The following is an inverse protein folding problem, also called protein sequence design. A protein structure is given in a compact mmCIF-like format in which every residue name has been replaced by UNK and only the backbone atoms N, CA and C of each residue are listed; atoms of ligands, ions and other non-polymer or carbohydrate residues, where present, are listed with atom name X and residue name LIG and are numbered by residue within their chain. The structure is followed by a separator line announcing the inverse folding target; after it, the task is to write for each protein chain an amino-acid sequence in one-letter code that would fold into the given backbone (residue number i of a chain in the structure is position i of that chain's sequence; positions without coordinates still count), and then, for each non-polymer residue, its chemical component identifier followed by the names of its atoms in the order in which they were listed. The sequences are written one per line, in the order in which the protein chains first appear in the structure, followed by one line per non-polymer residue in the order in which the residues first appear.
data_IF_232510862534
#
_entry.id   IF_232510862534
#
_cell.length_a   1.000
_cell.length_b   1.000
_cell.length_c   1.000
_cell.angle_alpha   90.00
_cell.angle_beta   90.00
_cell.angle_gamma   90.00
#
_symmetry.space_group_name_H-M   'P 1'
#
loop_
_entity.id
_entity.type
_entity.pdbx_description
1 polymer ?
#
# COMPACT_ATOMS: atom_id res chain seq x y z
N UNK A 1 -9.98 16.10 16.45
CA UNK A 1 -11.41 16.76 15.82
C UNK A 1 -12.17 14.67 15.24
N UNK A 2 -12.77 14.67 16.32
CA UNK A 2 -13.31 13.01 15.70
C UNK A 2 -14.76 13.07 14.90
N UNK A 3 -14.10 12.44 13.89
CA UNK A 3 -14.90 12.25 12.86
C UNK A 3 -16.11 11.12 12.80
N UNK A 4 -17.35 11.14 13.35
CA UNK A 4 -18.52 10.80 13.79
C UNK A 4 -18.61 9.82 12.25
N UNK A 5 -18.23 8.59 12.37
CA UNK A 5 -18.67 7.16 11.08
C UNK A 5 -20.38 7.23 11.60
N UNK A 6 -21.23 7.76 10.69
CA UNK A 6 -22.67 7.61 11.04
C UNK A 6 -23.21 6.51 10.00
N UNK A 7 -22.91 5.33 10.61
CA UNK A 7 -24.05 4.34 9.94
C UNK A 7 -25.35 4.16 9.86
N UNK A 8 -25.15 4.74 8.69
CA UNK A 8 -26.75 4.74 7.83
C UNK A 8 -27.24 3.30 8.01
N UNK A 9 -28.37 3.29 8.84
CA UNK A 9 -29.21 2.19 8.08
C UNK A 9 -29.95 1.82 7.49
N UNK A 10 -29.91 2.01 6.25
CA UNK A 10 -30.62 1.64 4.84
C UNK A 10 -31.23 0.67 4.60
N UNK A 11 -32.86 1.26 5.40
CA UNK A 11 -33.74 0.29 5.54
C UNK A 11 -34.29 -0.11 3.86
N UNK A 12 -33.24 -1.20 3.24
CA UNK A 12 -33.66 -1.61 1.80
C UNK A 12 -34.73 -2.59 1.30
N UNK A 13 -36.20 -1.96 1.24
CA UNK A 13 -37.00 -2.84 0.58
C UNK A 13 -36.60 -3.66 -0.38
N UNK A 14 -37.06 -4.81 -0.52
CA UNK A 14 -36.85 -5.94 -1.34
C UNK A 14 -37.57 -5.48 -2.53
N UNK A 15 -36.35 -5.38 -4.16
CA UNK A 15 -36.64 -5.86 -5.28
C UNK A 15 -36.39 -6.93 -5.61
N UNK A 16 -36.98 -7.37 -6.23
CA UNK A 16 -37.23 -8.97 -6.75
C UNK A 16 -35.72 -9.09 -7.48
N UNK A 17 -35.26 -10.57 -7.20
CA UNK A 17 -34.43 -11.27 -8.13
C UNK A 17 -32.65 -10.99 -8.37
N UNK A 18 -31.93 -9.80 -7.66
CA UNK A 18 -30.56 -9.51 -7.22
C UNK A 18 -30.53 -9.54 -5.88
N UNK A 19 -30.48 -10.31 -5.30
CA UNK A 19 -30.16 -9.86 -3.37
C UNK A 19 -28.15 -9.87 -3.36
N UNK A 20 -28.13 -8.28 -3.16
CA UNK A 20 -27.29 -7.56 -2.88
C UNK A 20 -26.93 -8.00 -1.37
N UNK A 21 -25.76 -8.72 -1.85
CA UNK A 21 -25.25 -9.47 -0.17
C UNK A 21 -24.03 -8.66 0.38
N UNK A 22 -24.23 -8.05 1.67
CA UNK A 22 -22.87 -7.45 1.50
C UNK A 22 -21.87 -8.30 2.75
N UNK A 23 -20.47 -8.05 2.78
CA UNK A 23 -19.68 -8.52 3.40
C UNK A 23 -18.68 -7.72 3.92
N UNK A 24 -18.04 -8.23 4.78
CA UNK A 24 -17.05 -7.81 5.41
C UNK A 24 -16.05 -8.88 5.88
N UNK A 25 -14.92 -7.81 5.87
CA UNK A 25 -13.67 -8.98 6.36
C UNK A 25 -12.45 -7.94 7.19
N UNK A 26 -11.52 -8.72 7.23
CA UNK A 26 -10.16 -8.45 7.81
C UNK A 26 -9.43 -9.39 7.53
N UNK A 27 -7.93 -8.46 7.12
CA UNK A 27 -6.64 -8.99 6.20
C UNK A 27 -5.48 -8.89 7.12
N UNK A 28 -4.70 -9.68 6.94
CA UNK A 28 -3.46 -9.50 7.49
C UNK A 28 -2.03 -9.59 6.72
N UNK A 29 -0.78 -9.53 6.64
CA UNK A 29 0.24 -10.02 5.58
C UNK A 29 0.97 -9.17 5.56
N UNK A 30 1.90 -9.61 4.26
CA UNK A 30 3.20 -8.60 4.35
C UNK A 30 3.30 -7.45 3.74
N UNK A 31 3.84 -6.16 3.73
CA UNK A 31 3.92 -5.14 3.09
C UNK A 31 5.40 -5.17 2.30
N UNK A 32 5.84 -5.10 1.29
CA UNK A 32 6.79 -4.78 0.70
C UNK A 32 7.00 -3.39 -0.56
N UNK A 33 7.75 -2.47 -0.11
CA UNK A 33 7.71 -0.99 -0.77
C UNK A 33 8.98 -1.13 -2.32
N UNK A 34 8.41 -0.51 -3.29
CA UNK A 34 9.30 -0.29 -4.37
C UNK A 34 10.90 0.50 -3.64
N UNK A 35 11.60 -0.04 -4.25
CA UNK A 35 12.93 0.63 -3.92
C UNK A 35 13.27 1.56 -5.06
N UNK A 36 14.09 2.84 -4.96
CA UNK A 36 14.73 3.90 -6.18
C UNK A 36 15.76 3.88 -5.82
N UNK A 37 16.37 4.24 -7.00
CA UNK A 37 17.89 4.86 -7.10
C UNK A 37 18.24 5.58 -8.38
N UNK A 38 18.47 7.12 -7.94
CA UNK A 38 19.25 7.95 -8.91
C UNK A 38 20.30 8.56 -8.83
N UNK A 39 20.61 8.80 -10.06
CA UNK A 39 22.31 9.06 -10.23
C UNK A 39 22.06 10.83 -10.93
N UNK A 40 22.88 11.76 -10.02
CA UNK A 40 22.88 13.03 -10.69
C UNK A 40 24.83 13.27 -10.99
N UNK A 41 24.66 13.44 -12.52
CA UNK A 41 26.10 13.40 -13.20
C UNK A 41 26.29 14.77 -13.62
N UNK A 42 27.38 15.42 -12.86
CA UNK A 42 27.55 16.71 -12.88
C UNK A 42 28.90 16.63 -13.19
N UNK A 43 29.72 17.61 -14.65
CA UNK A 43 30.80 17.66 -14.92
C UNK A 43 31.96 17.86 -13.78
N UNK A 44 31.80 18.27 -12.26
CA UNK A 44 32.68 18.15 -11.11
C UNK A 44 32.14 17.45 -9.95
N UNK A 45 31.04 16.77 -10.57
CA UNK A 45 31.06 15.47 -9.40
C UNK A 45 29.56 14.71 -9.65
N UNK A 46 29.50 13.41 -9.11
CA UNK A 46 28.72 12.23 -9.76
C UNK A 46 28.38 12.04 -8.11
N UNK A 47 26.66 12.51 -7.91
CA UNK A 47 26.06 11.94 -6.58
C UNK A 47 25.03 10.78 -7.18
N UNK A 48 25.13 9.69 -6.44
CA UNK A 48 24.16 8.71 -6.50
C UNK A 48 23.16 8.56 -4.92
N UNK A 49 22.11 8.95 -4.95
CA UNK A 49 21.14 8.56 -4.23
C UNK A 49 19.82 7.26 -4.08
N UNK A 50 19.96 6.49 -3.26
CA UNK A 50 19.23 5.25 -3.02
C UNK A 50 18.30 5.36 -1.56
N UNK A 51 17.15 4.55 -1.80
CA UNK A 51 16.60 4.19 -0.34
C UNK A 51 16.00 2.63 -1.00
N UNK A 52 16.28 2.03 0.23
CA UNK A 52 16.29 0.58 0.56
C UNK A 52 14.90 0.26 1.42
N UNK A 53 14.08 -0.51 0.95
CA UNK A 53 12.76 -0.34 2.20
C UNK A 53 12.87 -2.08 2.43
N UNK A 54 12.45 -2.42 3.71
CA UNK A 54 12.39 -3.51 4.49
C UNK A 54 10.81 -3.85 4.22
N UNK A 55 10.31 -5.33 4.17
CA UNK A 55 9.37 -5.77 4.71
C UNK A 55 8.89 -5.73 5.52
N UNK A 56 7.74 -5.37 5.82
CA UNK A 56 6.94 -4.06 6.93
C UNK A 56 5.49 -5.73 7.18
N UNK A 57 5.01 -5.47 8.33
CA UNK A 57 3.59 -5.74 8.25
C UNK A 57 3.00 -5.32 7.99
N UNK A 58 1.35 -5.31 7.34
CA UNK A 58 0.24 -5.15 7.33
C UNK A 58 -0.99 -5.58 7.45
N UNK A 59 -2.11 -5.11 8.06
CA UNK A 59 -3.53 -5.40 8.50
C UNK A 59 -4.10 -4.33 7.91
N UNK A 60 -5.60 -4.68 7.81
CA UNK A 60 -6.88 -3.75 6.97
C UNK A 60 -7.96 -4.36 7.48
N UNK A 61 -8.79 -3.69 6.95
CA UNK A 61 -10.32 -4.17 6.94
C UNK A 61 -10.91 -3.77 5.62
N UNK A 62 -12.00 -4.72 5.53
CA UNK A 62 -12.83 -4.14 4.05
C UNK A 62 -13.63 -4.45 4.54
N UNK A 63 -15.08 -3.69 4.12
CA UNK A 63 -16.37 -3.81 3.65
C UNK A 63 -16.95 -4.11 2.02
N UNK A 64 -18.10 -4.80 1.56
CA UNK A 64 -18.35 -4.59 0.59
C UNK A 64 -19.41 -5.25 0.18
N UNK A 65 -19.51 -5.12 -0.79
CA UNK A 65 -21.56 -5.42 -1.82
C UNK A 65 -20.97 -6.09 -2.71
N UNK A 66 -21.95 -7.15 -2.78
CA UNK A 66 -21.86 -8.43 -3.98
C UNK A 66 -23.30 -7.99 -4.77
N UNK A 67 -22.70 -7.22 -6.01
CA UNK A 67 -23.90 -6.87 -6.96
C UNK A 67 -24.64 -7.68 -7.77
N UNK A 68 -23.72 -8.38 -8.16
CA UNK A 68 -24.20 -10.01 -8.78
C UNK A 68 -23.20 -11.63 -8.24
N UNK A 69 -22.96 -12.08 -9.13
CA UNK A 69 -22.58 -13.29 -9.09
C UNK A 69 -21.17 -13.22 -9.37
N UNK A 70 -21.00 -11.96 -10.32
CA UNK A 70 -19.49 -12.22 -10.61
C UNK A 70 -18.75 -10.68 -10.33
N UNK A 71 -19.55 -9.53 -9.84
CA UNK A 71 -19.19 -8.21 -10.06
C UNK A 71 -19.04 -7.71 -8.09
N UNK A 72 -18.25 -7.61 -7.59
CA UNK A 72 -18.55 -6.80 -6.12
C UNK A 72 -18.17 -5.34 -6.20
N UNK A 73 -18.25 -4.49 -5.33
CA UNK A 73 -17.47 -3.25 -5.00
C UNK A 73 -16.93 -3.51 -3.57
N UNK A 74 -15.71 -2.78 -3.16
CA UNK A 74 -14.99 -2.97 -2.11
C UNK A 74 -14.71 -1.99 -1.37
N UNK A 75 -14.92 -1.33 -0.06
CA UNK A 75 -14.19 -0.70 0.36
C UNK A 75 -13.07 -1.22 1.25
N UNK A 76 -11.70 -0.75 1.20
CA UNK A 76 -10.66 -0.87 2.02
C UNK A 76 -9.80 -0.06 2.86
N UNK A 77 -9.51 0.00 4.07
CA UNK A 77 -8.53 0.95 5.04
C UNK A 77 -7.40 -0.59 5.31
N UNK A 78 -6.49 -0.10 4.46
CA UNK A 78 -5.08 -0.73 5.44
C UNK A 78 -4.22 0.29 5.83
N UNK A 79 -2.95 -0.34 6.74
CA UNK A 79 -1.93 0.21 7.45
C UNK A 79 -0.98 -0.58 7.51
N UNK A 80 0.38 -0.34 7.13
CA UNK A 80 1.52 -0.68 7.05
C UNK A 80 2.40 -0.14 7.97
N UNK A 81 3.59 -0.88 8.29
CA UNK A 81 4.97 -0.56 8.40
C UNK A 81 5.93 -0.56 7.58
N UNK A 82 6.88 -0.22 7.29
CA UNK A 82 8.36 -0.64 6.77
C UNK A 82 9.38 0.37 7.86
N UNK A 83 10.70 -0.21 7.63
CA UNK A 83 11.46 0.57 7.71
C UNK A 83 12.41 0.96 6.15
N UNK A 84 13.00 2.00 5.70
CA UNK A 84 13.26 2.53 4.79
C UNK A 84 14.64 2.92 5.34
N UNK A 85 15.91 2.85 4.74
CA UNK A 85 17.39 3.04 4.62
C UNK A 85 17.34 4.13 3.48
N UNK A 86 17.65 5.68 3.54
CA UNK A 86 17.90 6.50 2.70
C UNK A 86 19.39 6.83 2.79
N UNK A 87 19.97 6.48 1.48
CA UNK A 87 21.61 6.35 1.82
C UNK A 87 22.03 7.83 0.10
N UNK A 88 22.70 8.53 0.29
CA UNK A 88 23.40 9.33 -0.54
C UNK A 88 24.81 8.94 -0.22
N UNK A 89 25.39 8.91 -1.89
CA UNK A 89 27.09 8.80 -2.08
C UNK A 89 27.60 10.05 -3.29
N UNK A 90 28.42 10.38 -3.08
CA UNK A 90 29.28 11.67 -3.88
C UNK A 90 30.21 10.63 -4.28
N UNK A 91 30.42 10.95 -5.58
CA UNK A 91 31.94 9.74 -6.03
C UNK A 91 33.00 11.00 -5.72
N UNK A 92 34.15 10.65 -5.26
CA UNK A 92 35.08 11.30 -5.37
C UNK A 92 35.93 11.24 -6.33
N UNK A 93 36.87 11.58 -6.79
CA UNK A 93 38.30 11.31 -8.18
C UNK A 93 39.28 10.59 -7.33
N UNK A 94 39.09 10.19 -6.22
CA UNK A 94 39.83 9.79 -5.17
C UNK A 94 39.01 8.27 -4.64
N UNK A 95 39.22 7.11 -5.69
CA UNK A 95 38.71 5.73 -5.33
C UNK A 95 38.05 4.84 -4.58
N UNK A 96 36.96 6.21 -3.39
CA UNK A 96 36.38 5.77 -2.44
C UNK A 96 35.32 6.75 -2.75
N UNK A 97 34.18 6.47 -2.73
CA UNK A 97 32.79 7.82 -2.90
C UNK A 97 32.81 8.06 -1.23
N UNK A 98 32.51 9.27 -0.88
CA UNK A 98 32.28 10.04 -0.02
C UNK A 98 30.57 9.72 0.15
N UNK A 99 30.37 8.43 1.79
CA UNK A 99 29.11 8.71 2.11
C UNK A 99 28.87 10.10 2.56
N UNK A 100 27.54 10.75 1.69
CA UNK A 100 27.24 12.51 2.50
C UNK A 100 26.05 11.88 3.22
N UNK A 101 25.21 10.76 2.80
CA UNK A 101 24.23 10.71 4.59
C UNK A 101 23.97 9.11 4.44
N UNK A 102 23.51 8.20 5.67
CA UNK A 102 22.59 7.40 5.39
C UNK A 102 21.41 7.56 6.86
N UNK A 103 20.56 7.26 6.56
CA UNK A 103 19.54 7.10 7.73
C UNK A 103 18.30 6.81 7.65
N UNK A 104 18.00 5.87 8.46
CA UNK A 104 16.97 4.89 8.36
C UNK A 104 15.52 5.54 9.50
N UNK A 105 14.56 5.51 8.59
CA UNK A 105 13.21 6.14 8.52
C UNK A 105 12.24 4.67 9.21
N UNK A 106 11.34 4.89 10.06
CA UNK A 106 10.14 3.91 9.92
C UNK A 106 9.21 4.87 9.18
N UNK A 107 8.85 4.08 8.35
CA UNK A 107 7.55 4.80 7.57
C UNK A 107 6.61 3.97 8.14
N UNK A 108 5.33 4.59 8.15
CA UNK A 108 3.67 4.72 8.31
C UNK A 108 3.18 4.63 7.38
N UNK A 109 2.06 3.64 6.51
CA UNK A 109 1.17 3.97 5.78
C UNK A 109 0.00 3.52 5.95
N UNK A 110 -1.63 4.47 5.56
CA UNK A 110 -2.76 4.39 6.14
C UNK A 110 -3.27 4.49 4.75
N UNK A 111 -4.16 3.58 3.88
CA UNK A 111 -4.52 3.37 2.85
C UNK A 111 -5.98 3.33 2.61
N UNK A 112 -6.41 3.91 1.94
CA UNK A 112 -8.04 4.00 2.32
C UNK A 112 -8.42 3.81 0.40
N UNK A 113 -9.33 2.57 -0.26
CA UNK A 113 -9.31 2.32 -1.35
C UNK A 113 -10.77 2.14 -1.60
N UNK A 114 -11.44 2.16 -2.95
CA UNK A 114 -12.48 1.78 -3.22
C UNK A 114 -12.43 1.31 -5.05
N UNK A 115 -12.82 -0.44 -4.74
CA UNK A 115 -12.32 -1.17 -5.54
C UNK A 115 -13.48 -1.89 -6.12
N UNK A 116 -13.47 -2.23 -7.37
CA UNK A 116 -14.08 -3.25 -8.06
C UNK A 116 -13.90 -4.07 -7.98
N UNK A 117 -14.26 -5.45 -7.96
CA UNK A 117 -13.94 -6.99 -8.17
C UNK A 117 -14.89 -7.59 -9.16
N UNK A 118 -13.56 -8.46 -9.91
CA UNK A 118 -14.44 -9.55 -10.71
C UNK A 118 -14.19 -10.63 -10.83
N UNK A 119 -15.41 -11.46 -10.34
CA UNK A 119 -15.15 -12.70 -10.09
C UNK A 119 -15.13 -14.00 -10.98
N UNK A 120 -14.33 -14.58 -11.23
CA UNK A 120 -14.25 -16.08 -12.28
C UNK A 120 -15.69 -16.76 -12.19
N UNK A 121 -15.86 -17.13 -10.93
CA UNK A 121 -16.57 -18.33 -10.78
C UNK A 121 -18.03 -17.41 -9.74
N UNK A 122 -19.24 -18.05 -9.91
CA UNK A 122 -20.37 -17.46 -9.10
C UNK A 122 -20.42 -18.11 -8.07
N UNK A 123 -21.19 -17.11 -6.95
CA UNK A 123 -21.25 -17.22 -5.56
C UNK A 123 -21.61 -18.73 -5.26
N UNK A 124 -22.05 -19.11 -5.91
CA UNK A 124 -22.53 -20.83 -5.22
C UNK A 124 -20.92 -22.02 -5.21
N UNK A 125 -19.68 -21.20 -6.53
CA UNK A 125 -18.83 -21.66 -6.10
C UNK A 125 -17.82 -21.70 -4.79
N UNK A 126 -17.33 -22.81 -4.46
CA UNK A 126 -16.76 -23.37 -3.23
C UNK A 126 -15.33 -22.05 -3.33
N UNK A 127 -14.36 -22.06 -4.61
CA UNK A 127 -13.24 -21.54 -4.77
C UNK A 127 -13.69 -20.44 -5.86
N UNK A 128 -13.32 -19.15 -5.68
CA UNK A 128 -13.72 -17.62 -6.75
C UNK A 128 -12.36 -17.00 -6.82
N UNK A 129 -11.48 -17.35 -7.83
CA UNK A 129 -10.81 -16.26 -7.80
C UNK A 129 -11.29 -14.79 -7.96
N UNK A 130 -10.63 -13.91 -8.05
CA UNK A 130 -11.12 -12.44 -8.24
C UNK A 130 -9.51 -11.93 -8.64
N UNK A 131 -10.32 -10.66 -9.92
CA UNK A 131 -9.37 -9.41 -10.19
C UNK A 131 -10.16 -8.38 -9.48
N UNK A 132 -9.35 -7.58 -8.79
CA UNK A 132 -9.77 -5.78 -8.32
C UNK A 132 -8.89 -5.19 -8.85
N UNK A 133 -9.44 -3.93 -9.21
CA UNK A 133 -8.79 -2.25 -9.55
C UNK A 133 -9.37 -1.38 -8.85
N UNK A 134 -8.79 -0.44 -8.78
CA UNK A 134 -9.19 0.34 -7.66
C UNK A 134 -8.80 1.90 -8.09
N UNK A 135 -9.08 2.66 -7.11
CA UNK A 135 -8.51 4.07 -6.79
C UNK A 135 -8.89 4.79 -5.36
N UNK A 136 -7.69 5.88 -4.86
CA UNK A 136 -7.78 5.96 -3.56
C UNK A 136 -6.89 7.69 -3.29
N UNK A 137 -6.31 6.69 -1.75
CA UNK A 137 -5.37 7.44 -1.40
C UNK A 137 -4.16 6.84 -0.32
N UNK A 138 -3.36 7.37 -0.57
CA UNK A 138 -2.05 6.55 0.52
C UNK A 138 -1.72 8.33 1.45
N UNK A 139 -1.72 7.89 2.57
CA UNK A 139 -1.05 8.95 3.87
C UNK A 139 -0.28 8.09 3.84
N UNK A 140 1.26 8.59 3.69
CA UNK A 140 2.79 8.14 4.56
C UNK A 140 3.38 9.20 5.08
N UNK A 141 3.79 8.72 6.33
CA UNK A 141 4.75 9.35 6.93
C UNK A 141 5.71 8.45 7.10
N UNK A 142 7.30 9.47 7.32
CA UNK A 142 8.21 8.82 7.65
C UNK A 142 8.90 9.88 9.10
N UNK A 143 9.31 8.87 9.77
CA UNK A 143 9.90 9.04 11.18
C UNK A 143 11.38 8.88 11.29
N UNK A 144 12.57 9.55 11.64
CA UNK A 144 13.79 9.23 11.54
C UNK A 144 14.11 8.17 12.98
N UNK A 145 14.57 6.93 12.60
CA UNK A 145 14.86 6.03 13.63
C UNK A 145 16.54 5.74 14.41
N UNK A 146 17.02 6.65 13.38
CA UNK A 146 18.55 6.21 13.82
C UNK A 146 19.26 7.75 13.96
N UNK A 147 20.29 7.77 14.20
CA UNK A 147 21.11 9.40 14.25
C UNK A 147 21.47 9.48 13.16
N UNK A 148 21.86 8.78 12.14
CA UNK A 148 22.15 8.47 10.72
C UNK A 148 23.70 9.17 10.84
N UNK A 149 24.32 9.05 9.73
CA UNK A 149 25.77 9.51 9.26
C UNK A 149 25.68 10.79 8.33
N UNK A 150 26.16 11.49 8.79
CA UNK A 150 26.00 12.64 7.88
C UNK A 150 27.81 13.23 7.87
N UNK A 151 28.14 13.94 6.14
CA UNK A 151 29.14 14.09 6.35
C UNK A 151 28.99 15.33 5.10
N UNK A 152 28.83 16.81 5.63
CA UNK A 152 28.58 17.62 4.88
C UNK A 152 26.67 18.01 4.48
N UNK A 153 26.31 17.15 4.38
CA UNK A 153 24.76 17.21 3.81
C UNK A 153 23.66 16.74 5.05
N UNK A 154 23.00 17.36 5.52
CA UNK A 154 22.35 16.97 6.49
C UNK A 154 21.26 15.66 5.85
N UNK A 155 21.26 14.97 6.56
CA UNK A 155 19.87 13.78 6.47
C UNK A 155 18.61 14.37 6.76
N UNK A 156 17.86 14.02 5.41
CA UNK A 156 16.78 14.64 5.61
C UNK A 156 15.64 14.28 6.77
N UNK A 157 14.63 15.60 7.16
CA UNK A 157 14.20 15.13 8.87
C UNK A 157 12.78 14.10 8.37
N UNK A 158 11.94 14.14 9.40
CA UNK A 158 10.64 13.32 9.22
C UNK A 158 9.65 14.36 8.12
N UNK A 159 9.39 13.66 7.56
CA UNK A 159 8.01 13.70 6.33
C UNK A 159 6.64 13.12 6.06
N UNK A 160 5.81 14.02 5.84
CA UNK A 160 4.52 13.56 5.90
C UNK A 160 3.88 13.66 4.16
N UNK A 161 2.77 12.86 3.48
CA UNK A 161 2.59 13.26 2.59
C UNK A 161 1.35 11.94 2.33
N UNK A 162 0.35 12.86 1.83
CA UNK A 162 -1.06 12.14 1.31
C UNK A 162 -0.74 12.21 -0.16
N UNK A 163 -1.06 11.34 -0.77
CA UNK A 163 -1.12 11.06 -2.50
C UNK A 163 -2.34 9.88 -2.88
N UNK A 164 -2.85 10.97 -4.43
CA UNK A 164 -3.33 9.77 -4.75
C UNK A 164 -2.80 8.67 -5.22
N UNK A 165 -3.80 7.14 -5.49
CA UNK A 165 -3.21 6.00 -5.46
C UNK A 165 -4.40 5.31 -6.81
N UNK A 166 -3.49 4.51 -7.08
CA UNK A 166 -4.02 2.95 -8.15
C UNK A 166 -3.98 2.11 -7.39
N UNK A 167 -4.89 0.78 -7.87
CA UNK A 167 -5.13 -0.18 -6.58
C UNK A 167 -5.27 -1.67 -7.38
N UNK A 168 -4.48 -2.58 -7.72
CA UNK A 168 -4.97 -3.81 -8.75
C UNK A 168 -4.48 -4.88 -7.37
N UNK A 169 -5.60 -5.24 -7.39
CA UNK A 169 -5.23 -6.88 -6.85
C UNK A 169 -5.63 -8.15 -7.56
N UNK A 170 -5.11 -9.13 -7.29
CA UNK A 170 -5.72 -10.86 -7.54
C UNK A 170 -5.48 -11.38 -6.62
N UNK A 171 -6.74 -12.38 -6.56
CA UNK A 171 -7.03 -13.16 -5.80
C UNK A 171 -7.77 -14.41 -5.52
N UNK A 172 -8.09 -15.35 -4.30
CA UNK A 172 -8.98 -16.55 -4.21
C UNK A 172 -9.73 -15.94 -2.72
N UNK A 173 -11.25 -16.42 -3.02
CA UNK A 173 -11.97 -16.29 -1.87
C UNK A 173 -11.96 -17.79 -2.09
N UNK A 174 -12.13 -18.38 -0.72
CA UNK A 174 -12.42 -19.56 -0.21
C UNK A 174 -13.95 -20.11 0.61
N UNK A 175 -15.48 -20.54 -0.11
CA UNK A 175 -16.39 -20.59 0.94
C UNK A 175 -16.07 -21.40 2.18
N UNK A 176 -16.26 -21.32 3.04
CA UNK A 176 -16.63 -22.20 4.48
C UNK A 176 -17.88 -21.87 4.50
N UNK A 177 -18.31 -22.80 5.71
CA UNK A 177 -19.65 -23.03 6.14
C UNK A 177 -20.50 -21.61 7.31
N UNK A 178 -21.30 -21.94 6.62
CA UNK A 178 -22.67 -20.14 7.47
C UNK A 178 -21.64 -18.82 7.54
N UNK A 179 -21.59 -18.24 5.84
CA UNK A 179 -21.42 -17.23 5.24
C UNK A 179 -20.06 -16.46 5.65
N UNK A 180 -18.80 -18.04 6.36
CA UNK A 180 -17.73 -17.56 6.87
C UNK A 180 -16.58 -17.99 4.99
N UNK A 181 -15.67 -16.93 4.99
CA UNK A 181 -14.78 -17.02 3.73
C UNK A 181 -13.08 -16.91 4.02
N UNK A 182 -12.26 -17.78 4.01
CA UNK A 182 -10.97 -17.23 3.60
C UNK A 182 -10.42 -16.80 2.56
N UNK A 183 -9.43 -15.39 2.66
CA UNK A 183 -9.71 -14.63 1.79
C UNK A 183 -7.98 -14.52 1.35
N UNK A 184 -7.40 -15.06 0.52
CA UNK A 184 -5.62 -14.79 -0.42
C UNK A 184 -6.19 -13.67 -1.20
N UNK A 185 -5.29 -12.57 -1.24
CA UNK A 185 -4.70 -11.40 -2.58
C UNK A 185 -3.16 -11.08 -2.46
N UNK A 186 -2.25 -10.83 -3.93
CA UNK A 186 -1.60 -10.38 -3.88
C UNK A 186 -2.05 -8.92 -4.52
N UNK A 187 -2.06 -8.00 -3.91
CA UNK A 187 -2.26 -6.32 -4.65
C UNK A 187 -1.09 -5.69 -4.92
N UNK A 188 -1.04 -4.82 -5.70
CA UNK A 188 -0.11 -3.84 -5.83
C UNK A 188 -0.98 -2.50 -5.73
N UNK A 189 -0.55 -1.32 -4.92
CA UNK A 189 -0.84 0.20 -5.04
C UNK A 189 0.26 0.73 -5.25
N UNK A 190 0.07 1.81 -6.39
CA UNK A 190 1.22 2.24 -7.08
C UNK A 190 0.51 4.27 -6.45
N UNK A 191 1.29 5.23 -5.96
CA UNK A 191 1.16 6.02 -6.13
C UNK A 191 2.83 7.47 -6.37
N UNK A 192 2.42 8.14 -6.64
CA UNK A 192 3.56 9.36 -6.87
C UNK A 192 4.49 9.01 -5.41
N UNK A 193 5.47 9.06 -5.59
CA UNK A 193 6.37 8.68 -4.80
C UNK A 193 7.25 9.48 -3.74
N UNK A 194 6.87 9.86 -2.30
CA UNK A 194 7.39 10.68 -1.36
C UNK A 194 8.75 10.99 -1.00
N UNK A 195 8.92 9.81 -0.89
CA UNK A 195 10.40 9.30 -0.22
C UNK A 195 11.16 9.35 -1.63
N UNK A 196 11.00 9.22 -2.41
CA UNK A 196 12.05 9.62 -3.49
C UNK A 196 12.63 10.77 -3.55
N UNK A 197 11.55 12.19 -3.34
CA UNK A 197 11.67 13.28 -3.17
C UNK A 197 12.71 13.93 -2.39
N UNK A 198 13.52 13.14 -1.12
CA UNK A 198 13.78 13.53 -0.10
C UNK A 198 15.27 12.72 -0.32
N UNK A 199 15.22 11.95 -1.44
CA UNK A 199 16.87 11.48 -2.02
C UNK A 199 17.54 12.52 -2.32
N UNK A 200 18.39 13.05 -2.18
CA UNK A 200 19.46 14.03 -3.08
C UNK A 200 20.74 13.40 -3.63
N UNK A 201 20.36 12.92 -5.28
CA UNK A 201 19.67 13.48 -5.88
C UNK A 201 18.41 13.19 -5.87
N UNK A 202 17.47 13.87 -5.99
CA UNK A 202 15.55 13.21 -5.55
C UNK A 202 15.48 12.30 -6.74
N UNK A 203 14.67 11.43 -6.61
CA UNK A 203 14.39 10.60 -7.70
C UNK A 203 12.95 10.82 -8.17
N UNK A 204 12.79 10.32 -8.98
CA UNK A 204 11.00 10.79 -9.79
C UNK A 204 10.09 9.66 -9.93
N UNK A 205 10.35 8.00 -9.53
CA UNK A 205 9.89 6.92 -9.51
C UNK A 205 8.50 7.15 -8.98
N UNK A 206 7.52 6.82 -9.34
CA UNK A 206 6.10 6.03 -8.45
C UNK A 206 6.75 5.17 -7.46
N UNK A 207 5.70 5.29 -5.99
CA UNK A 207 5.77 4.16 -5.11
C UNK A 207 4.96 3.13 -5.39
N UNK A 208 5.52 1.80 -5.68
CA UNK A 208 4.81 0.65 -5.88
C UNK A 208 4.83 0.05 -4.33
N UNK A 209 3.65 -0.35 -3.80
CA UNK A 209 3.77 -0.91 -2.51
C UNK A 209 2.65 -2.55 -2.77
N UNK A 210 3.90 -3.65 -2.89
CA UNK A 210 2.53 -4.88 -2.63
C UNK A 210 2.68 -5.38 -1.63
N UNK A 211 1.54 -6.03 -1.42
CA UNK A 211 1.01 -6.95 -0.45
C UNK A 211 0.41 -7.98 -0.49
N UNK A 212 0.99 -9.23 0.32
CA UNK A 212 0.39 -10.42 0.46
C UNK A 212 -0.45 -10.46 1.46
N UNK A 213 -1.89 -10.35 1.60
CA UNK A 213 -2.87 -10.84 2.17
C UNK A 213 -3.48 -12.10 2.64
N UNK A 214 -3.59 -12.93 3.82
CA UNK A 214 -4.68 -13.21 4.27
C UNK A 214 -5.37 -13.00 4.87
N UNK A 215 -6.61 -13.18 5.07
CA UNK A 215 -7.97 -12.72 5.57
C UNK A 215 -9.10 -13.97 5.95
N UNK A 216 -10.17 -13.26 6.09
CA UNK A 216 -11.66 -13.67 7.09
C UNK A 216 -12.54 -12.92 6.32
N UNK A 217 -13.56 -13.38 5.89
CA UNK A 217 -14.54 -13.08 4.96
C UNK A 217 -15.85 -13.53 5.78
N UNK A 218 -16.52 -12.65 6.47
CA UNK A 218 -18.28 -12.85 6.49
C UNK A 218 -19.09 -12.11 5.52
N UNK A 219 -19.80 -13.19 4.83
CA UNK A 219 -21.36 -12.55 3.68
C UNK A 219 -22.36 -12.75 4.84
N UNK A 220 -23.43 -12.09 4.55
CA UNK A 220 -24.28 -11.89 5.08
C UNK A 220 -25.57 -12.05 4.15
#
# INVERSE_FOLDING_TARGET
MLMFVVVGTLALRKPCNAQRRPYVGVVGGVSTLSADAHTDLDSNSATTSSYKPENGPTVGVFVGLHWNNYFSIQGDYLWNRNLVTLDSLAASTTATGARLYERTFQSRQHTALGSALLYFRPRSSWVRPFLAVGTGVVHLTAEPRSAGIANGISPPGSFSATKPALHVAMGIDLKLKNGWGFRYSFAETSSSNPISRQLTPPGSRMLANFRNLFGVVKCF
#
